data_IF_236834225506
#
_entry.id   IF_236834225506
#
_cell.length_a   1.000
_cell.length_b   1.000
_cell.length_c   1.000
_cell.angle_alpha   90.00
_cell.angle_beta   90.00
_cell.angle_gamma   90.00
#
_symmetry.space_group_name_H-M   'P 1'
#
loop_
_entity.id
_entity.type
_entity.pdbx_description
1 polymer ?
#
# COMPACT_ATOMS: atom_id res chain seq x y z
N UNK A 1 32.19 30.34 -24.23
CA UNK A 1 32.00 29.06 -23.65
C UNK A 1 32.40 29.10 -22.15
N UNK A 2 31.79 29.50 -21.19
CA UNK A 2 31.90 29.63 -20.18
C UNK A 2 31.46 28.62 -18.97
N UNK A 3 32.35 28.03 -18.68
CA UNK A 3 32.10 27.00 -17.40
C UNK A 3 31.45 27.64 -16.13
N UNK A 4 30.19 27.51 -15.99
CA UNK A 4 29.55 27.88 -14.80
C UNK A 4 29.40 26.39 -13.79
N UNK A 5 30.83 26.64 -12.96
CA UNK A 5 30.75 25.47 -11.76
C UNK A 5 29.63 25.52 -10.87
N UNK A 6 28.48 25.25 -10.98
CA UNK A 6 27.70 25.23 -10.11
C UNK A 6 27.57 23.98 -9.15
N UNK A 7 28.75 24.28 -7.71
CA UNK A 7 29.01 23.34 -7.33
C UNK A 7 27.66 22.09 -6.63
N UNK A 8 27.37 21.60 -6.81
CA UNK A 8 26.45 20.21 -6.55
C UNK A 8 27.51 19.51 -5.35
N UNK A 9 27.25 20.03 -4.22
CA UNK A 9 28.06 19.28 -3.38
C UNK A 9 27.27 18.50 -2.62
N UNK A 10 27.43 17.27 -3.33
CA UNK A 10 26.79 15.87 -2.21
C UNK A 10 28.11 15.62 -1.30
N UNK A 11 27.72 15.22 0.18
CA UNK A 11 28.27 14.25 0.83
C UNK A 11 28.91 12.82 0.08
N UNK A 12 29.68 12.53 -0.89
CA UNK A 12 30.25 11.47 -1.05
C UNK A 12 28.89 10.14 -2.13
N UNK A 13 29.10 10.61 -3.37
CA UNK A 13 28.46 9.49 -3.98
C UNK A 13 27.41 9.98 -5.10
N UNK A 14 26.49 10.81 -5.62
CA UNK A 14 26.22 11.39 -6.78
C UNK A 14 27.12 11.76 -8.14
N UNK A 15 27.57 10.85 -8.55
CA UNK A 15 28.29 11.48 -9.69
C UNK A 15 26.65 11.09 -10.78
N UNK A 16 26.12 12.71 -11.69
CA UNK A 16 25.09 12.54 -12.78
C UNK A 16 26.04 11.98 -13.96
N UNK A 17 25.48 11.24 -14.40
CA UNK A 17 25.44 10.64 -15.66
C UNK A 17 25.63 11.57 -16.63
N UNK A 18 26.29 12.04 -17.01
CA UNK A 18 26.24 13.21 -18.62
C UNK A 18 26.33 12.48 -19.71
N UNK A 19 24.74 12.57 -20.60
CA UNK A 19 24.93 11.59 -21.73
C UNK A 19 25.08 12.86 -22.89
N UNK A 20 25.71 12.83 -24.06
CA UNK A 20 25.86 13.63 -25.28
C UNK A 20 24.82 12.54 -26.39
N UNK A 21 23.55 13.35 -26.26
CA UNK A 21 22.64 13.41 -27.83
C UNK A 21 23.01 14.06 -28.95
N UNK A 22 23.00 13.63 -29.93
CA UNK A 22 23.28 13.97 -31.16
C UNK A 22 21.97 14.45 -31.41
N UNK A 23 21.15 15.44 -31.40
CA UNK A 23 19.69 15.78 -32.52
C UNK A 23 20.16 16.53 -34.24
N UNK A 24 19.34 16.07 -35.07
CA UNK A 24 19.62 16.31 -36.33
C UNK A 24 20.23 17.77 -36.20
N UNK A 25 20.81 18.06 -37.00
CA UNK A 25 21.32 19.82 -37.36
C UNK A 25 22.37 19.89 -36.58
N UNK A 26 22.93 19.51 -35.86
CA UNK A 26 24.51 19.40 -35.36
C UNK A 26 24.31 20.09 -33.71
N UNK A 27 23.18 20.14 -32.97
CA UNK A 27 23.49 20.75 -31.95
C UNK A 27 23.37 19.50 -31.01
N UNK A 28 24.24 19.85 -29.46
CA UNK A 28 24.53 18.93 -28.58
C UNK A 28 23.47 19.31 -27.62
N UNK A 29 22.55 18.48 -27.04
CA UNK A 29 21.96 18.12 -26.45
C UNK A 29 22.61 17.94 -24.77
N UNK A 30 22.99 18.46 -23.65
CA UNK A 30 23.50 17.76 -22.47
C UNK A 30 22.40 17.22 -21.62
N UNK A 31 22.15 15.97 -21.70
CA UNK A 31 21.14 15.38 -20.34
C UNK A 31 22.03 15.24 -19.56
N UNK A 32 21.25 15.31 -18.26
CA UNK A 32 21.47 15.25 -16.65
C UNK A 32 20.77 13.93 -15.85
N UNK A 33 21.06 13.20 -16.12
CA UNK A 33 20.41 12.39 -15.35
C UNK A 33 20.46 11.93 -13.60
N UNK A 34 19.52 12.19 -12.77
CA UNK A 34 19.74 12.58 -11.37
C UNK A 34 18.73 10.68 -10.97
N UNK A 35 19.38 9.95 -10.80
CA UNK A 35 19.22 8.60 -10.15
C UNK A 35 17.57 8.88 -8.85
N UNK A 36 16.24 8.53 -9.54
CA UNK A 36 15.70 8.72 -8.67
C UNK A 36 15.67 8.24 -6.88
N UNK A 37 16.56 7.33 -7.07
CA UNK A 37 16.84 5.87 -6.06
C UNK A 37 18.05 6.54 -5.54
N UNK A 38 18.38 7.62 -5.58
CA UNK A 38 19.94 7.95 -4.27
C UNK A 38 19.76 8.27 -3.10
N UNK A 39 20.49 7.45 -2.56
CA UNK A 39 20.37 7.35 -1.32
C UNK A 39 20.75 8.28 -0.44
N UNK A 40 21.54 9.71 -0.77
CA UNK A 40 21.74 11.14 -0.10
C UNK A 40 20.45 12.26 -0.57
N UNK A 41 18.88 11.77 -1.11
CA UNK A 41 18.39 12.48 -1.22
C UNK A 41 17.52 13.24 0.26
N UNK A 42 16.88 14.42 -0.03
CA UNK A 42 17.12 15.15 -0.82
C UNK A 42 18.01 15.98 -0.75
N UNK A 43 18.81 16.29 -1.96
CA UNK A 43 20.15 17.30 -2.08
C UNK A 43 19.99 18.32 -1.74
N UNK A 44 20.82 18.99 -1.21
CA UNK A 44 21.33 20.54 -0.61
C UNK A 44 21.76 21.40 -1.45
N UNK A 45 21.03 22.58 -2.31
CA UNK A 45 22.18 23.89 -2.54
C UNK A 45 22.52 24.18 -1.66
N UNK A 46 23.44 24.85 -1.65
CA UNK A 46 24.02 26.10 -1.14
C UNK A 46 24.14 27.18 -1.45
N UNK A 47 23.43 27.85 -0.28
CA UNK A 47 22.55 29.47 -0.82
C UNK A 47 23.49 30.05 0.15
N UNK A 48 24.18 30.99 -0.08
CA UNK A 48 24.88 31.94 0.79
C UNK A 48 25.99 30.93 1.84
N UNK A 49 25.98 30.82 2.93
CA UNK A 49 26.67 30.30 4.43
C UNK A 49 25.36 28.63 4.28
N UNK A 50 24.13 29.16 3.63
CA UNK A 50 23.23 28.21 4.70
C UNK A 50 23.40 26.67 3.34
N UNK A 51 22.88 25.53 3.71
CA UNK A 51 22.46 24.41 2.27
C UNK A 51 21.38 24.21 2.47
N UNK A 52 20.61 24.81 1.65
CA UNK A 52 18.99 24.42 1.38
C UNK A 52 18.34 23.34 0.52
N UNK A 53 17.35 22.41 0.67
CA UNK A 53 16.74 21.72 -0.09
C UNK A 53 16.08 22.74 -0.77
N UNK A 54 16.34 22.70 -2.63
CA UNK A 54 15.05 22.88 -3.68
C UNK A 54 14.64 21.39 -3.91
N UNK A 55 13.14 22.17 -3.99
CA UNK A 55 12.50 21.31 -4.89
C UNK A 55 11.73 21.84 -6.44
N UNK A 56 11.34 21.29 -7.70
CA UNK A 56 10.55 21.77 -8.26
C UNK A 56 9.69 21.90 -8.23
N UNK A 57 8.68 23.22 -8.33
CA UNK A 57 7.12 23.37 -8.35
C UNK A 57 6.74 23.47 -9.71
N UNK A 58 6.37 23.22 -10.48
CA UNK A 58 5.92 22.94 -12.48
C UNK A 58 7.26 23.68 -12.96
N UNK A 59 7.11 25.18 -13.68
CA UNK A 59 8.85 25.94 -14.28
C UNK A 59 9.43 26.35 -13.13
N UNK A 60 9.09 26.43 -11.61
CA UNK A 60 10.02 27.05 -11.24
C UNK A 60 10.73 26.22 -9.80
N UNK A 61 11.97 26.39 -9.63
CA UNK A 61 12.45 26.16 -8.07
C UNK A 61 12.51 26.86 -7.10
N UNK A 62 11.93 26.12 -6.16
CA UNK A 62 11.73 27.44 -4.54
C UNK A 62 12.14 25.90 -3.45
N UNK A 63 12.59 26.58 -2.53
CA UNK A 63 13.37 26.13 -1.60
C UNK A 63 12.25 25.39 -0.64
N UNK A 64 13.00 24.34 -0.22
CA UNK A 64 11.32 23.68 -0.01
C UNK A 64 10.80 24.16 1.85
N UNK A 65 9.87 24.17 1.83
CA UNK A 65 9.38 24.27 3.34
C UNK A 65 9.69 23.35 4.08
N UNK A 66 10.23 23.26 5.70
CA UNK A 66 10.84 22.18 6.74
C UNK A 66 9.96 21.26 6.44
N UNK A 67 8.61 21.17 6.53
CA UNK A 67 7.23 19.85 6.02
C UNK A 67 7.61 19.03 5.00
N UNK A 68 7.71 19.67 3.73
CA UNK A 68 8.69 19.23 2.33
C UNK A 68 9.54 18.30 2.57
N UNK A 69 10.80 19.21 2.92
CA UNK A 69 11.96 18.76 3.26
C UNK A 69 11.81 17.28 4.33
N UNK A 70 11.50 17.29 5.16
CA UNK A 70 10.64 16.40 6.02
C UNK A 70 10.50 15.00 5.22
N UNK A 71 9.30 15.14 4.63
CA UNK A 71 8.97 14.56 3.89
C UNK A 71 10.03 13.61 2.84
N UNK A 72 10.38 14.52 1.76
CA UNK A 72 11.64 14.61 1.11
C UNK A 72 12.58 13.53 1.76
N UNK A 73 13.24 13.60 3.34
CA UNK A 73 14.24 13.03 3.57
C UNK A 73 13.32 11.23 4.30
N UNK A 74 12.03 11.23 4.58
CA UNK A 74 11.09 10.18 4.38
C UNK A 74 11.57 9.48 3.10
N UNK A 75 11.34 9.82 2.21
CA UNK A 75 11.28 9.21 0.90
C UNK A 75 12.41 8.55 0.20
N UNK A 76 13.77 9.48 1.15
CA UNK A 76 15.00 8.82 0.79
C UNK A 76 14.95 7.69 1.56
N UNK A 77 15.43 6.73 0.79
CA UNK A 77 15.10 5.00 1.31
C UNK A 77 16.23 4.68 2.51
N UNK A 78 16.07 5.31 3.44
CA UNK A 78 17.56 5.42 4.75
C UNK A 78 16.59 4.21 5.23
N UNK A 79 15.22 4.26 5.37
CA UNK A 79 14.47 3.67 6.40
C UNK A 79 12.93 3.29 5.46
N UNK A 80 12.31 2.49 4.74
CA UNK A 80 10.69 2.49 4.79
C UNK A 80 10.11 2.62 5.89
N UNK A 81 9.20 4.12 5.32
CA UNK A 81 8.15 4.30 6.37
C UNK A 81 7.70 3.41 7.46
N UNK A 82 7.25 2.17 7.02
CA UNK A 82 6.65 0.96 7.60
C UNK A 82 7.74 0.28 8.77
N UNK A 83 8.95 0.54 8.18
CA UNK A 83 9.75 0.06 9.58
C UNK A 83 10.18 1.02 10.50
N UNK A 84 10.14 2.45 10.52
CA UNK A 84 9.62 3.31 11.65
C UNK A 84 9.33 2.84 12.68
N UNK A 85 9.58 3.37 13.93
CA UNK A 85 9.54 3.15 15.39
C UNK A 85 8.21 3.76 15.47
N UNK A 86 7.01 3.61 15.85
CA UNK A 86 5.89 4.40 16.79
C UNK A 86 6.08 4.86 17.93
N UNK A 87 6.41 5.59 17.90
CA UNK A 87 7.03 6.46 19.75
C UNK A 87 5.45 5.83 20.62
N UNK A 88 5.82 5.02 21.64
CA UNK A 88 4.88 5.06 22.81
C UNK A 88 4.25 3.32 22.44
N UNK A 89 4.28 3.00 21.17
CA UNK A 89 3.72 2.02 21.15
C UNK A 89 4.35 0.63 21.20
N UNK A 90 4.02 -0.48 22.18
CA UNK A 90 4.78 -1.73 22.48
C UNK A 90 3.93 -2.74 21.92
N UNK A 91 4.17 -4.18 22.94
CA UNK A 91 4.43 -5.33 22.71
C UNK A 91 2.88 -5.73 23.11
N UNK A 92 2.24 -4.61 24.14
CA UNK A 92 1.09 -4.70 24.72
C UNK A 92 0.31 -4.12 23.75
N UNK A 93 0.59 -3.66 22.84
CA UNK A 93 -0.39 -3.22 21.52
C UNK A 93 -1.20 -3.90 20.62
N UNK A 94 -0.08 -5.14 20.84
CA UNK A 94 -0.06 -6.21 19.35
C UNK A 94 -1.44 -7.07 20.10
N UNK A 95 -2.09 -7.83 19.03
CA UNK A 95 -2.94 -8.57 19.12
C UNK A 95 -2.24 -10.06 19.39
N UNK A 96 -1.22 -11.18 20.69
CA UNK A 96 -0.77 -12.02 20.44
C UNK A 96 -1.74 -12.95 19.88
N UNK A 97 -3.05 -13.74 19.38
CA UNK A 97 -3.46 -14.22 19.15
C UNK A 97 -3.03 -14.56 17.49
N UNK A 98 -3.05 -13.44 16.87
CA UNK A 98 -2.88 -13.27 15.26
C UNK A 98 -1.41 -13.24 15.05
N UNK A 99 -0.67 -12.37 15.88
CA UNK A 99 1.01 -13.27 16.03
C UNK A 99 1.65 -14.56 15.97
N UNK A 100 0.81 -15.29 16.92
CA UNK A 100 0.74 -17.01 17.17
C UNK A 100 0.66 -17.51 16.04
N UNK A 101 -0.66 -16.92 15.41
CA UNK A 101 -1.44 -17.50 13.98
C UNK A 101 -0.18 -17.24 12.88
N UNK A 102 0.30 -15.93 13.03
CA UNK A 102 0.98 -15.79 12.04
C UNK A 102 2.69 -16.26 11.88
N UNK A 103 2.86 -16.49 13.16
CA UNK A 103 4.08 -17.25 12.81
C UNK A 103 4.07 -18.75 12.56
N UNK A 104 3.16 -19.27 13.51
CA UNK A 104 3.20 -21.18 13.56
C UNK A 104 2.46 -21.30 12.30
N UNK A 105 0.81 -20.90 11.94
CA UNK A 105 0.15 -21.47 11.11
C UNK A 105 0.65 -20.89 9.49
N UNK A 106 1.01 -19.32 9.18
CA UNK A 106 0.95 -18.82 8.40
C UNK A 106 2.96 -19.09 7.64
N UNK A 107 3.29 -18.59 8.58
CA UNK A 107 5.07 -18.65 8.09
C UNK A 107 5.56 -20.13 9.01
N UNK A 108 4.67 -21.04 9.46
CA UNK A 108 5.03 -22.48 9.91
C UNK A 108 6.50 -22.44 10.63
N UNK A 109 6.54 -21.36 11.38
CA UNK A 109 8.08 -21.07 12.07
C UNK A 109 7.57 -20.86 13.61
N UNK A 110 8.18 -21.71 14.21
CA UNK A 110 8.31 -21.93 15.60
C UNK A 110 8.07 -20.07 16.34
N UNK A 111 7.79 -19.84 17.73
CA UNK A 111 7.82 -18.89 17.98
C UNK A 111 7.55 -19.17 19.44
N UNK A 112 7.94 -17.71 20.45
CA UNK A 112 8.04 -17.84 22.28
C UNK A 112 6.65 -18.28 22.22
N UNK A 113 6.68 -18.81 23.82
CA UNK A 113 5.12 -18.92 24.35
C UNK A 113 4.55 -17.42 24.49
N UNK A 114 3.30 -17.39 24.65
CA UNK A 114 2.55 -16.08 24.58
C UNK A 114 2.91 -15.24 26.18
N UNK A 115 3.74 -16.00 27.20
CA UNK A 115 4.23 -15.07 28.37
C UNK A 115 5.63 -14.77 27.93
N UNK A 116 6.15 -15.21 27.04
CA UNK A 116 7.96 -15.03 26.87
C UNK A 116 7.70 -13.46 26.04
N UNK A 117 7.70 -13.02 26.74
CA UNK A 117 8.02 -10.89 26.19
C UNK A 117 8.99 -10.87 25.63
N UNK A 118 10.29 -11.13 26.63
CA UNK A 118 11.77 -10.99 25.58
C UNK A 118 11.69 -12.00 24.55
N UNK A 119 11.29 -13.15 24.25
CA UNK A 119 11.54 -13.81 23.04
C UNK A 119 11.16 -13.85 21.97
N UNK A 120 9.53 -12.78 22.42
CA UNK A 120 8.88 -11.94 21.58
C UNK A 120 8.96 -10.59 21.10
N UNK A 121 9.59 -9.71 21.81
CA UNK A 121 10.35 -8.88 21.51
C UNK A 121 11.47 -9.04 20.80
N UNK A 122 12.50 -10.06 20.65
CA UNK A 122 13.62 -10.43 20.10
C UNK A 122 13.35 -11.16 18.52
N UNK A 123 11.78 -11.74 18.40
CA UNK A 123 11.94 -12.37 17.11
C UNK A 123 10.94 -11.32 16.81
N UNK A 124 10.34 -10.35 16.87
CA UNK A 124 9.60 -8.98 16.33
C UNK A 124 10.32 -7.87 16.03
N UNK A 125 11.89 -7.48 16.58
CA UNK A 125 13.06 -6.61 16.06
C UNK A 125 13.48 -7.74 15.25
N UNK A 126 13.88 -8.94 14.89
CA UNK A 126 14.26 -9.71 14.13
C UNK A 126 13.84 -9.89 12.72
N UNK A 127 11.88 -9.71 12.96
CA UNK A 127 11.56 -9.25 11.54
C UNK A 127 11.40 -7.83 11.29
N UNK A 128 11.40 -7.03 11.86
CA UNK A 128 11.11 -6.09 11.30
C UNK A 128 9.99 -5.31 11.93
N UNK A 129 9.08 -6.06 12.44
CA UNK A 129 7.48 -5.55 13.14
C UNK A 129 7.91 -4.90 14.25
N UNK A 130 8.82 -4.97 15.38
CA UNK A 130 9.79 -4.32 16.39
C UNK A 130 10.90 -3.03 15.66
N UNK A 131 11.09 -2.47 16.50
CA UNK A 131 12.81 -1.44 16.50
C UNK A 131 13.01 -1.20 17.75
N UNK A 132 14.25 -1.65 17.85
CA UNK A 132 15.39 -0.84 18.89
C UNK A 132 15.16 0.59 19.32
N UNK A 133 15.22 1.04 20.24
CA UNK A 133 15.08 2.61 20.64
C UNK A 133 16.33 2.55 21.65
N UNK A 134 16.11 3.75 22.05
CA UNK A 134 17.55 4.04 23.03
C UNK A 134 17.37 3.52 24.28
N UNK A 135 15.38 3.15 24.51
CA UNK A 135 15.31 3.10 26.29
C UNK A 135 14.78 1.27 26.25
N UNK A 136 13.64 1.11 25.02
CA UNK A 136 12.84 -0.12 24.96
C UNK A 136 13.07 0.17 23.27
N UNK A 137 12.02 -1.10 23.02
CA UNK A 137 11.98 -1.75 22.20
C UNK A 137 10.63 -1.09 21.72
N UNK A 138 10.20 -0.85 20.66
CA UNK A 138 8.84 0.04 20.05
C UNK A 138 8.18 -0.95 18.96
N UNK A 139 7.02 -1.02 18.79
CA UNK A 139 6.83 -1.46 17.47
C UNK A 139 7.07 -0.48 16.61
N UNK A 140 7.21 -0.94 15.20
CA UNK A 140 7.36 -0.62 14.14
C UNK A 140 5.93 0.08 13.39
N UNK A 141 6.19 0.78 12.31
CA UNK A 141 4.62 1.38 11.50
C UNK A 141 3.93 0.19 10.88
N UNK A 142 4.67 -0.81 10.35
CA UNK A 142 3.73 -1.63 9.94
C UNK A 142 3.80 -3.33 10.53
N UNK A 143 4.32 -2.87 12.18
CA UNK A 143 4.23 -4.26 12.89
C UNK A 143 2.82 -3.96 13.56
N UNK A 144 2.85 -2.38 13.90
CA UNK A 144 1.55 -1.72 14.69
C UNK A 144 0.22 -2.00 13.22
N UNK A 145 0.34 -1.48 12.41
CA UNK A 145 -0.75 -1.52 10.99
C UNK A 145 -1.43 -2.96 10.81
N UNK A 146 -0.67 -3.88 11.20
CA UNK A 146 -0.55 -5.81 10.56
C UNK A 146 -1.40 -6.20 11.72
N UNK A 147 -0.73 -6.11 12.95
CA UNK A 147 -1.21 -6.90 14.15
C UNK A 147 -1.57 -5.93 15.45
N UNK A 148 -1.85 -4.82 15.21
CA UNK A 148 -2.34 -3.70 16.38
C UNK A 148 -3.64 -3.87 16.83
N UNK A 149 -4.12 -4.12 17.93
CA UNK A 149 -5.61 -4.37 18.24
C UNK A 149 -6.52 -2.76 17.90
N UNK A 150 -5.57 -1.76 18.46
CA UNK A 150 -6.18 -0.64 17.81
C UNK A 150 -4.90 0.53 17.14
N UNK A 151 -4.65 0.67 16.03
CA UNK A 151 -3.81 0.93 15.53
C UNK A 151 -4.06 2.46 15.17
N UNK A 152 -4.92 3.28 15.36
CA UNK A 152 -5.44 4.28 15.43
C UNK A 152 -4.98 4.84 16.39
N UNK A 153 -4.70 4.96 17.46
CA UNK A 153 -4.70 5.29 18.83
C UNK A 153 -3.26 5.91 18.42
N UNK A 154 -2.01 5.58 17.74
CA UNK A 154 -0.92 5.93 17.25
C UNK A 154 -0.93 6.54 15.93
N UNK A 155 -1.79 6.07 14.76
CA UNK A 155 -1.75 6.35 13.44
C UNK A 155 -3.29 6.77 13.33
N UNK A 156 -3.54 8.29 13.28
CA UNK A 156 -5.15 8.09 13.10
C UNK A 156 -5.73 8.03 11.46
N UNK A 157 -4.14 8.14 10.29
CA UNK A 157 -4.93 7.18 9.05
C UNK A 157 -4.99 5.81 9.24
N UNK A 158 -4.11 5.00 10.29
CA UNK A 158 -4.98 3.40 10.25
C UNK A 158 -5.92 3.17 9.80
N UNK A 159 -6.94 3.55 8.83
CA UNK A 159 -8.17 2.54 8.37
C UNK A 159 -8.89 2.51 7.16
N UNK A 160 -9.67 2.50 7.05
CA UNK A 160 -10.57 2.45 5.49
C UNK A 160 -12.02 3.63 5.91
N UNK A 161 -12.04 4.40 5.63
CA UNK A 161 -13.64 4.80 5.62
C UNK A 161 -14.02 4.77 4.47
N UNK A 162 -15.33 3.55 4.64
CA UNK A 162 -16.40 3.24 3.78
C UNK A 162 -17.25 3.73 3.36
N UNK A 163 -18.17 4.06 2.38
CA UNK A 163 -19.76 4.83 1.98
C UNK A 163 -19.96 3.97 0.75
N UNK A 164 -21.65 3.81 0.65
CA UNK A 164 -22.62 3.65 -0.28
C UNK A 164 -23.15 4.49 -0.34
N UNK A 165 -23.31 4.54 -1.64
CA UNK A 165 -23.97 6.08 -1.77
C UNK A 165 -25.32 5.43 -3.11
N UNK A 166 -26.31 5.96 -2.94
CA UNK A 166 -27.66 6.07 -3.79
C UNK A 166 -27.43 6.72 -5.38
N UNK A 167 -27.05 7.16 -5.44
CA UNK A 167 -26.86 8.11 -6.67
C UNK A 167 -24.87 8.00 -7.36
N UNK A 168 -24.84 8.64 -8.45
CA UNK A 168 -23.28 8.56 -9.28
C UNK A 168 -22.84 9.57 -8.36
N UNK A 169 -22.84 10.28 -7.89
CA UNK A 169 -21.98 11.72 -6.54
C UNK A 169 -22.33 10.98 -5.55
N UNK A 170 -20.91 11.76 -4.53
CA UNK A 170 -20.98 11.97 -3.08
C UNK A 170 -21.88 12.68 -2.59
N UNK A 171 -22.84 12.22 -1.70
CA UNK A 171 -24.25 12.46 -0.95
C UNK A 171 -24.26 12.81 0.38
N UNK A 172 -24.56 14.01 1.17
CA UNK A 172 -24.68 13.70 2.55
C UNK A 172 -26.19 12.18 2.71
N UNK A 173 -26.42 11.78 1.96
CA UNK A 173 -27.28 11.02 2.38
C UNK A 173 -26.66 9.15 1.82
N UNK A 174 -25.82 9.15 2.00
CA UNK A 174 -25.43 7.99 1.96
C UNK A 174 -25.87 6.39 2.88
N UNK A 175 -26.63 5.29 1.55
CA UNK A 175 -27.32 4.66 2.03
C UNK A 175 -26.58 3.74 3.02
N UNK A 176 -25.11 3.36 2.78
CA UNK A 176 -24.26 3.29 3.97
C UNK A 176 -23.02 3.54 4.86
N UNK A 177 -22.46 3.73 5.59
CA UNK A 177 -21.21 4.02 5.98
C UNK A 177 -20.65 3.74 6.75
N UNK A 178 -19.23 3.42 7.01
CA UNK A 178 -18.20 2.44 8.18
C UNK A 178 -16.82 2.70 8.14
N UNK A 179 -16.79 3.09 9.30
CA UNK A 179 -14.69 3.31 9.41
C UNK A 179 -14.80 1.72 9.79
N UNK A 180 -13.72 1.40 8.97
CA UNK A 180 -13.27 -0.13 8.93
C UNK A 180 -11.68 0.14 9.94
N UNK A 181 -11.39 -0.30 10.77
CA UNK A 181 -10.36 -0.56 11.60
C UNK A 181 -9.87 -1.36 12.22
N UNK A 182 -8.57 -1.38 13.06
CA UNK A 182 -8.46 -2.67 13.79
C UNK A 182 -6.77 -3.17 12.91
N UNK A 183 -6.66 -4.59 12.94
CA UNK A 183 -5.57 -5.25 12.30
C UNK A 183 -5.49 -4.76 10.73
N UNK A 184 -4.57 -4.97 9.69
CA UNK A 184 -4.78 -5.39 8.27
C UNK A 184 -5.24 -6.77 8.34
N UNK A 185 -4.64 -7.62 9.02
CA UNK A 185 -4.77 -8.92 8.42
C UNK A 185 -5.36 -9.33 9.59
N UNK A 186 -6.47 -10.52 8.79
CA UNK A 186 -7.65 -11.76 9.69
C UNK A 186 -6.54 -12.46 10.71
N UNK A 187 -7.33 -13.28 11.64
CA UNK A 187 -7.38 -13.89 12.55
C UNK A 187 -8.13 -15.54 11.36
N UNK A 188 -6.99 -16.43 11.56
CA UNK A 188 -7.94 -17.47 11.01
C UNK A 188 -7.74 -18.71 12.20
N UNK A 189 -8.78 -19.45 11.42
CA UNK A 189 -9.22 -21.06 12.46
C UNK A 189 -7.47 -21.28 12.55
N UNK A 190 -7.19 -22.51 13.29
CA UNK A 190 -5.81 -22.96 13.57
C UNK A 190 -5.93 -24.26 11.95
N UNK A 191 -4.98 -24.15 11.05
CA UNK A 191 -5.44 -25.01 9.91
C UNK A 191 -5.26 -26.68 10.81
N UNK A 192 -6.20 -27.45 10.75
CA UNK A 192 -6.34 -28.45 11.00
C UNK A 192 -5.67 -29.13 9.99
N UNK A 193 -4.75 -30.01 10.57
CA UNK A 193 -3.50 -30.34 9.89
C UNK A 193 -3.98 -31.33 8.46
N UNK A 194 -4.29 -30.90 7.32
CA UNK A 194 -4.78 -31.53 6.08
C UNK A 194 -3.39 -32.18 6.00
N UNK A 195 -4.12 -33.88 5.74
CA UNK A 195 -3.17 -34.41 5.18
C UNK A 195 -2.16 -34.46 3.66
N UNK A 196 -2.45 -32.92 3.74
CA UNK A 196 -1.95 -32.65 2.28
C UNK A 196 -0.67 -30.95 3.15
N UNK A 197 0.55 -31.45 2.73
CA UNK A 197 1.41 -30.29 3.05
C UNK A 197 1.51 -29.07 1.96
N UNK A 198 1.21 -29.65 0.87
CA UNK A 198 1.23 -28.69 -0.50
C UNK A 198 -0.11 -28.06 -0.92
N UNK A 199 -1.03 -28.44 -0.44
CA UNK A 199 -2.50 -27.41 -1.15
C UNK A 199 -2.07 -26.05 -0.49
N UNK A 200 -2.04 -24.92 -1.65
CA UNK A 200 -2.66 -23.54 -1.28
C UNK A 200 -3.61 -23.97 -0.49
N UNK A 201 -3.24 -22.69 0.48
CA UNK A 201 -4.75 -22.27 1.31
C UNK A 201 -5.11 -21.38 -0.22
N UNK A 202 -6.08 -21.90 -1.21
CA UNK A 202 -6.43 -20.82 -1.26
C UNK A 202 -7.85 -20.25 -0.65
N UNK A 203 -7.55 -18.91 -0.65
CA UNK A 203 -8.49 -17.85 0.18
C UNK A 203 -9.71 -17.74 -0.77
N UNK A 204 -10.26 -19.19 -0.91
CA UNK A 204 -11.37 -19.29 -1.42
C UNK A 204 -12.52 -18.91 -0.42
N UNK A 205 -13.93 -18.61 -0.60
CA UNK A 205 -15.17 -18.13 -0.01
C UNK A 205 -15.69 -18.69 1.29
N UNK A 206 -14.61 -19.82 1.16
CA UNK A 206 -14.20 -20.85 2.78
C UNK A 206 -13.79 -21.21 3.74
N UNK A 207 -13.08 -20.24 3.63
CA UNK A 207 -11.29 -19.75 4.66
C UNK A 207 -12.00 -18.74 5.92
N UNK A 208 -12.80 -19.33 6.78
CA UNK A 208 -13.68 -18.69 7.96
C UNK A 208 -12.35 -17.91 8.63
N UNK A 209 -12.41 -16.80 8.07
CA UNK A 209 -11.36 -15.89 9.23
C UNK A 209 -12.37 -15.91 10.74
N UNK A 210 -11.15 -16.46 11.57
CA UNK A 210 -12.51 -16.32 13.13
C UNK A 210 -12.51 -14.54 13.45
N UNK A 211 -11.71 -13.66 12.88
CA UNK A 211 -11.86 -12.25 13.58
C UNK A 211 -11.50 -11.52 11.83
N UNK A 212 -12.43 -10.58 11.19
CA UNK A 212 -11.85 -9.66 10.25
C UNK A 212 -10.80 -8.91 10.21
N UNK A 213 -9.41 -8.98 10.12
CA UNK A 213 -8.92 -7.60 9.58
C UNK A 213 -9.60 -6.56 8.60
N UNK A 214 -9.19 -5.39 8.45
CA UNK A 214 -9.39 -4.26 7.76
C UNK A 214 -9.70 -4.74 6.07
N UNK A 215 -9.18 -5.74 5.81
CA UNK A 215 -8.87 -6.21 4.26
C UNK A 215 -10.23 -6.86 4.09
N UNK A 216 -10.72 -7.94 5.25
CA UNK A 216 -11.73 -8.38 5.41
C UNK A 216 -13.33 -7.88 5.23
N UNK A 217 -12.96 -6.78 6.35
CA UNK A 217 -14.18 -6.12 6.51
C UNK A 217 -14.75 -5.07 5.51
N UNK A 218 -13.69 -4.45 4.35
CA UNK A 218 -13.32 -3.53 3.57
C UNK A 218 -14.34 -4.95 2.48
N UNK A 219 -13.87 -5.46 2.12
CA UNK A 219 -14.65 -7.05 0.87
C UNK A 219 -16.17 -7.19 1.63
N UNK A 220 -16.29 -6.95 2.76
CA UNK A 220 -17.56 -7.31 3.48
C UNK A 220 -18.77 -6.60 3.36
N UNK A 221 -17.99 -5.34 3.63
CA UNK A 221 -19.20 -3.91 3.61
C UNK A 221 -19.10 -3.76 1.82
N UNK A 222 -18.11 -4.38 0.85
CA UNK A 222 -18.14 -4.28 -0.80
C UNK A 222 -19.68 -5.29 -0.76
N UNK A 223 -19.73 -6.52 -0.23
CA UNK A 223 -20.32 -7.66 -0.75
C UNK A 223 -22.11 -7.10 -0.11
N UNK A 224 -22.44 -6.58 1.02
CA UNK A 224 -23.32 -6.26 1.87
C UNK A 224 -23.93 -4.94 0.97
N UNK A 225 -23.21 -4.24 -0.29
CA UNK A 225 -23.33 -3.02 -0.59
C UNK A 225 -23.36 -3.56 -1.96
N UNK A 226 -23.50 -4.08 -2.63
CA UNK A 226 -23.39 -4.39 -4.08
C UNK A 226 -24.22 -5.69 -4.26
N UNK A 227 -24.96 -5.15 -5.69
CA UNK A 227 -26.40 -6.88 -5.94
C UNK A 227 -25.65 -7.58 -6.60
N UNK A 228 -26.34 -8.70 -6.12
CA UNK A 228 -26.09 -10.22 -7.22
C UNK A 228 -27.34 -10.70 -7.69
N UNK A 229 -26.66 -10.78 -9.43
CA UNK A 229 -27.64 -10.46 -10.01
C UNK A 229 -28.02 -12.14 -10.42
N UNK A 230 -29.10 -12.56 -10.19
CA UNK A 230 -29.61 -13.63 -10.84
C UNK A 230 -30.20 -13.99 -11.88
N UNK A 231 -29.80 -15.50 -12.29
CA UNK A 231 -30.73 -15.47 -13.82
C UNK A 231 -30.95 -17.09 -13.80
N UNK A 232 -31.71 -17.33 -14.70
CA UNK A 232 -32.29 -19.57 -15.05
C UNK A 232 -31.12 -19.44 -16.10
N UNK A 233 -30.07 -20.12 -16.50
CA UNK A 233 -29.10 -21.06 -17.80
C UNK A 233 -30.21 -21.56 -18.51
N UNK A 234 -29.97 -21.76 -20.00
CA UNK A 234 -30.58 -22.60 -20.84
C UNK A 234 -30.89 -23.88 -20.38
N UNK A 235 -29.78 -24.53 -19.68
CA UNK A 235 -29.94 -25.80 -19.07
C UNK A 235 -30.85 -26.03 -17.58
N UNK A 236 -31.21 -24.82 -17.30
CA UNK A 236 -32.47 -24.96 -16.53
C UNK A 236 -31.58 -24.76 -14.55
N UNK A 237 -30.53 -24.52 -14.82
CA UNK A 237 -29.73 -24.16 -13.66
C UNK A 237 -29.72 -22.75 -13.18
N UNK A 238 -29.89 -22.36 -12.20
CA UNK A 238 -29.80 -20.54 -11.21
C UNK A 238 -28.37 -20.27 -11.14
N UNK A 239 -28.15 -19.05 -12.23
CA UNK A 239 -27.07 -18.99 -11.86
C UNK A 239 -26.80 -17.58 -10.92
N UNK A 240 -25.86 -17.31 -10.60
CA UNK A 240 -25.39 -15.76 -9.65
C UNK A 240 -24.23 -15.53 -10.10
N UNK A 241 -24.78 -14.15 -9.97
CA UNK A 241 -23.49 -13.00 -10.59
C UNK A 241 -23.12 -12.25 -9.59
N UNK A 242 -22.09 -11.71 -9.05
CA UNK A 242 -22.23 -10.12 -8.62
C UNK A 242 -21.86 -9.18 -9.21
N UNK A 243 -22.38 -7.88 -9.25
CA UNK A 243 -21.92 -6.87 -9.92
C UNK A 243 -20.75 -6.49 -10.38
N UNK A 244 -19.66 -7.14 -9.89
CA UNK A 244 -18.10 -7.11 -9.87
C UNK A 244 -17.22 -8.47 -9.71
N UNK A 245 -16.44 -8.37 -10.24
CA UNK A 245 -15.27 -9.33 -10.04
C UNK A 245 -15.01 -9.39 -8.50
N UNK A 246 -15.22 -10.20 -7.37
CA UNK A 246 -14.60 -9.90 -6.00
C UNK A 246 -13.32 -9.89 -6.26
N UNK A 247 -12.27 -10.36 -6.79
CA UNK A 247 -11.02 -10.74 -6.95
C UNK A 247 -10.13 -9.76 -7.65
N UNK A 248 -11.09 -8.44 -8.19
CA UNK A 248 -10.76 -7.36 -8.41
C UNK A 248 -10.72 -6.67 -7.35
N UNK A 249 -12.22 -6.25 -6.90
CA UNK A 249 -12.58 -5.30 -5.40
C UNK A 249 -11.06 -5.38 -4.71
N UNK A 250 -10.92 -7.27 -4.45
CA UNK A 250 -9.99 -7.43 -3.33
C UNK A 250 -9.00 -6.69 -3.72
N UNK A 251 -8.18 -7.14 -5.06
CA UNK A 251 -6.73 -6.38 -5.59
C UNK A 251 -6.60 -4.87 -5.23
N UNK A 252 -7.69 -4.64 -5.55
CA UNK A 252 -7.75 -2.86 -5.76
C UNK A 252 -7.90 -2.34 -3.95
N UNK A 253 -8.07 -3.05 -3.06
CA UNK A 253 -8.30 -2.84 -1.78
C UNK A 253 -6.92 -3.00 -1.42
N UNK A 254 -6.21 -4.45 -1.19
CA UNK A 254 -4.85 -4.81 -1.00
C UNK A 254 -3.83 -3.54 -1.70
N UNK A 255 -4.17 -3.42 -2.42
CA UNK A 255 -2.99 -2.45 -3.30
C UNK A 255 -3.22 -1.37 -2.72
N UNK A 256 -4.32 -0.45 -1.98
CA UNK A 256 -4.51 0.87 -1.33
C UNK A 256 -3.59 0.61 -0.01
N UNK A 257 -3.84 -0.66 0.51
CA UNK A 257 -3.34 -0.63 1.92
C UNK A 257 -1.92 -0.87 1.93
N UNK A 258 -1.54 -1.56 0.47
CA UNK A 258 0.46 -1.83 0.68
C UNK A 258 1.00 -1.35 -0.09
N UNK A 259 0.41 0.34 -0.72
CA UNK A 259 1.00 1.24 -1.49
C UNK A 259 0.75 2.51 -0.96
N UNK A 260 -0.61 2.59 0.52
CA UNK A 260 -1.01 4.02 0.87
C UNK A 260 0.39 4.81 1.26
N UNK A 261 0.40 6.06 1.18
CA UNK A 261 1.45 6.88 1.54
C UNK A 261 1.14 7.22 3.41
N UNK A 262 1.91 6.38 4.37
CA UNK A 262 1.16 6.50 5.18
C UNK A 262 2.08 7.45 6.79
N UNK A 263 3.10 8.30 5.09
CA UNK A 263 2.93 9.86 5.55
C UNK A 263 1.88 11.02 5.70
N UNK A 264 1.18 10.69 5.30
CA UNK A 264 -0.18 11.43 4.99
C UNK A 264 -1.19 11.59 6.12
N UNK A 265 -0.99 11.85 7.01
CA UNK A 265 -1.77 11.17 8.47
C UNK A 265 -3.34 12.24 8.71
N UNK A 266 -3.24 12.73 7.78
CA UNK A 266 -4.93 13.75 7.61
C UNK A 266 -6.24 12.47 7.10
N UNK A 267 -5.17 11.61 6.13
CA UNK A 267 -6.49 11.44 4.97
C UNK A 267 -6.85 9.68 5.33
N UNK A 268 -7.51 8.89 5.16
CA UNK A 268 -8.04 7.36 5.29
C UNK A 268 -8.21 7.37 3.67
N UNK A 269 -7.81 6.24 3.82
CA UNK A 269 -8.39 4.79 2.42
C UNK A 269 -9.53 5.18 2.52
N UNK A 270 -10.23 5.64 0.87
CA UNK A 270 -11.67 5.74 0.77
C UNK A 270 -11.97 4.74 -0.14
N UNK A 271 -13.24 3.97 0.24
CA UNK A 271 -13.99 2.68 -0.34
C UNK A 271 -15.19 3.85 -0.79
N UNK A 272 -15.82 3.52 -1.78
CA UNK A 272 -16.79 4.55 -2.02
C UNK A 272 -17.62 3.82 -3.47
N UNK A 273 -18.88 3.13 -2.62
CA UNK A 273 -19.85 2.72 -3.63
C UNK A 273 -21.33 3.20 -4.39
N UNK A 274 -20.82 3.58 -5.92
CA UNK A 274 -21.62 4.38 -6.30
C UNK A 274 -22.55 3.51 -7.33
N UNK A 275 -23.91 4.06 -7.72
CA UNK A 275 -24.73 3.42 -8.42
C UNK A 275 -23.91 2.52 -9.79
N UNK A 276 -23.21 3.66 -10.28
CA UNK A 276 -22.37 2.97 -11.58
C UNK A 276 -21.03 2.53 -11.19
N UNK A 277 -20.36 2.27 -10.58
CA UNK A 277 -18.86 2.16 -10.14
C UNK A 277 -18.36 2.20 -8.36
N UNK A 278 -17.31 1.43 -8.54
CA UNK A 278 -16.72 0.98 -6.88
C UNK A 278 -15.39 2.19 -7.35
N UNK A 279 -15.69 3.36 -6.25
CA UNK A 279 -13.80 4.12 -6.32
C UNK A 279 -13.08 3.35 -5.32
N UNK A 280 -11.89 2.63 -5.50
CA UNK A 280 -10.74 2.60 -4.19
C UNK A 280 -9.80 3.73 -4.32
N UNK A 281 -9.88 4.77 -3.33
CA UNK A 281 -8.61 5.94 -3.16
C UNK A 281 -7.53 5.68 -1.92
N UNK A 282 -6.36 5.89 -2.34
CA UNK A 282 -5.25 5.43 -1.38
C UNK A 282 -4.23 7.07 -1.92
N UNK A 283 -4.51 7.40 -0.42
CA UNK A 283 -3.33 8.70 0.07
C UNK A 283 -1.99 8.29 -0.21
N UNK A 284 -1.51 9.40 -1.64
CA UNK A 284 -0.13 9.21 -2.05
C UNK A 284 -0.28 8.97 -3.24
N UNK A 285 0.90 9.91 -4.26
CA UNK A 285 1.23 9.35 -5.12
C UNK A 285 1.34 7.86 -5.48
N UNK A 286 1.60 7.84 -6.61
CA UNK A 286 2.86 6.44 -7.33
C UNK A 286 4.28 7.10 -7.17
N UNK A 287 5.17 5.56 -6.80
CA UNK A 287 6.13 6.10 -6.39
C UNK A 287 7.08 6.62 -7.97
N UNK A 288 8.30 7.59 -8.07
CA UNK A 288 8.57 8.41 -8.95
C UNK A 288 8.92 7.35 -10.07
N UNK A 289 9.28 5.99 -9.49
CA UNK A 289 9.73 5.03 -10.63
C UNK A 289 8.27 4.71 -11.71
N UNK A 290 7.29 4.30 -11.38
CA UNK A 290 5.87 4.06 -11.44
C UNK A 290 5.55 5.16 -12.22
N UNK A 291 4.73 4.71 -13.61
CA UNK A 291 3.17 5.20 -14.47
C UNK A 291 2.17 4.33 -14.34
N UNK A 292 1.17 5.30 -15.05
CA UNK A 292 -0.09 3.91 -14.88
C UNK A 292 0.06 3.18 -16.23
N UNK A 293 0.78 3.28 -17.41
CA UNK A 293 0.95 2.52 -17.90
C UNK A 293 2.26 1.70 -17.81
N UNK A 294 3.08 1.82 -17.41
CA UNK A 294 3.95 0.85 -16.13
C UNK A 294 3.26 -0.53 -15.87
N UNK A 295 2.74 0.20 -14.67
CA UNK A 295 1.56 -0.33 -13.60
C UNK A 295 0.48 -1.40 -14.87
N UNK A 296 0.04 -0.60 -15.62
CA UNK A 296 -0.64 -1.73 -16.34
C UNK A 296 -0.09 -2.43 -17.10
N UNK A 297 1.63 -2.67 -17.96
CA UNK A 297 2.57 -3.09 -18.32
C UNK A 297 2.79 -4.58 -16.70
N UNK A 298 2.43 -4.56 -15.90
CA UNK A 298 3.04 -5.34 -14.50
C UNK A 298 4.00 -4.84 -14.10
N UNK A 299 4.96 -3.57 -14.28
CA UNK A 299 5.85 -2.79 -13.23
C UNK A 299 5.32 -2.89 -11.93
N UNK A 300 6.12 -2.93 -10.57
CA UNK A 300 6.22 -3.15 -9.49
C UNK A 300 6.64 -1.98 -9.04
N UNK A 301 6.68 -1.06 -8.09
CA UNK A 301 7.55 -0.45 -6.66
C UNK A 301 6.69 -0.71 -5.67
N UNK A 302 7.25 -0.56 -4.54
CA UNK A 302 6.52 -0.87 -3.01
C UNK A 302 7.06 -0.17 -2.28
N UNK A 303 6.14 0.48 -1.93
CA UNK A 303 6.61 1.90 -0.97
C UNK A 303 6.47 1.23 0.79
N UNK A 304 5.48 0.26 1.12
CA UNK A 304 5.69 -0.50 2.49
C UNK A 304 6.13 -1.91 1.93
N UNK A 305 7.30 -2.13 2.21
CA UNK A 305 7.92 -3.02 2.22
C UNK A 305 7.84 -4.89 3.09
N UNK A 306 7.93 -4.41 4.19
CA UNK A 306 7.36 -4.70 5.51
C UNK A 306 5.92 -4.99 5.34
N UNK A 307 4.81 -4.55 5.34
CA UNK A 307 3.65 -4.51 5.19
C UNK A 307 2.96 -5.33 3.78
N UNK A 308 4.01 -5.32 2.71
CA UNK A 308 3.56 -6.24 1.63
C UNK A 308 4.55 -7.96 1.67
N UNK A 309 5.13 -8.00 2.68
CA UNK A 309 6.13 -9.27 2.72
C UNK A 309 5.28 -10.01 3.62
N UNK A 310 4.49 -9.17 4.76
CA UNK A 310 3.43 -10.06 5.25
C UNK A 310 2.54 -10.50 4.66
N UNK A 311 1.84 -9.76 3.72
CA UNK A 311 0.49 -9.46 3.00
C UNK A 311 0.60 -10.97 1.85
N UNK A 312 1.98 -10.73 1.38
CA UNK A 312 2.71 -11.88 1.01
C UNK A 312 2.51 -13.43 1.52
N UNK A 313 2.73 -13.57 2.66
CA UNK A 313 3.03 -14.79 3.61
C UNK A 313 1.40 -14.89 3.56
N UNK A 314 0.24 -14.19 3.61
CA UNK A 314 -1.15 -14.50 3.91
C UNK A 314 -1.67 -14.65 2.50
N UNK A 315 -0.78 -14.35 1.40
CA UNK A 315 -1.32 -14.52 0.34
C UNK A 315 -2.57 -13.61 -0.54
N UNK A 316 -2.41 -12.43 0.07
CA UNK A 316 -3.21 -10.97 -0.69
C UNK A 316 -2.45 -10.41 -1.28
N UNK A 317 -0.84 -10.92 -1.65
CA UNK A 317 0.10 -10.27 -2.51
C UNK A 317 0.01 -11.46 -3.56
N UNK A 318 0.52 -11.55 -4.75
CA UNK A 318 1.35 -12.40 -5.39
C UNK A 318 3.20 -11.70 -5.76
N UNK A 319 3.14 -12.79 -5.94
CA UNK A 319 5.01 -12.97 -6.24
C UNK A 319 4.79 -12.44 -7.39
N UNK A 320 3.95 -12.05 -8.36
CA UNK A 320 4.34 -11.76 -9.91
C UNK A 320 4.27 -10.48 -10.13
N UNK A 321 3.43 -9.80 -9.75
CA UNK A 321 3.11 -8.27 -10.26
C UNK A 321 2.18 -8.12 -11.16
N UNK A 322 1.16 -9.71 -11.15
CA UNK A 322 0.25 -9.52 -12.20
C UNK A 322 -1.21 -8.99 -12.07
N UNK A 323 -1.16 -8.43 -10.66
CA UNK A 323 -2.56 -7.85 -10.10
C UNK A 323 -3.18 -7.53 -10.50
N UNK A 324 -2.35 -6.22 -10.95
CA UNK A 324 -3.34 -5.36 -11.88
C UNK A 324 -3.80 -5.29 -13.11
N UNK A 325 -2.83 -6.22 -13.83
CA UNK A 325 -2.82 -6.41 -15.21
C UNK A 325 -3.50 -7.83 -15.24
N UNK A 326 -3.93 -8.52 -14.59
CA UNK A 326 -4.92 -9.65 -15.00
C UNK A 326 -6.27 -9.82 -13.84
N UNK A 327 -5.88 -9.26 -12.58
CA UNK A 327 -6.82 -9.50 -11.39
C UNK A 327 -8.25 -8.32 -11.60
N UNK A 328 -7.08 -6.78 -11.81
CA UNK A 328 -8.28 -5.93 -12.19
C UNK A 328 -8.49 -5.95 -13.47
N UNK A 329 -7.41 -5.43 -14.99
CA UNK A 329 -7.97 -5.37 -15.83
C UNK A 329 -8.82 -6.68 -16.70
N UNK A 330 -8.19 -7.46 -16.53
CA UNK A 330 -8.39 -8.42 -17.36
C UNK A 330 -9.38 -9.39 -16.46
N UNK A 331 -9.86 -8.92 -15.29
CA UNK A 331 -11.21 -9.92 -14.62
C UNK A 331 -12.00 -8.84 -14.63
N UNK A 332 -12.11 -7.62 -14.89
CA UNK A 332 -12.89 -6.80 -15.19
C UNK A 332 -13.51 -6.82 -16.54
N UNK A 333 -12.54 -6.83 -17.65
CA UNK A 333 -13.34 -6.91 -19.15
C UNK A 333 -13.65 -8.16 -19.37
N UNK A 334 -13.11 -9.65 -18.21
CA UNK A 334 -14.05 -10.38 -18.52
C UNK A 334 -14.87 -10.80 -18.49
N UNK A 335 -15.58 -10.14 -17.03
CA UNK A 335 -16.71 -10.02 -16.12
C UNK A 335 -17.83 -9.26 -16.62
N UNK A 336 -17.52 -8.03 -17.22
CA UNK A 336 -18.59 -7.22 -17.72
C UNK A 336 -18.28 -6.19 -18.74
N UNK A 337 -17.16 -6.57 -19.74
CA UNK A 337 -16.60 -6.28 -20.75
C UNK A 337 -15.75 -4.40 -20.20
N UNK A 338 -15.67 -3.82 -18.71
CA UNK A 338 -15.63 -2.61 -18.54
C UNK A 338 -14.11 -2.88 -18.56
N UNK A 339 -13.55 -1.29 -18.95
CA UNK A 339 -12.01 -0.98 -18.60
C UNK A 339 -12.31 -0.14 -17.08
N UNK A 340 -10.96 0.02 -16.27
CA UNK A 340 -10.69 0.08 -14.92
C UNK A 340 -10.41 1.40 -15.16
N UNK A 341 -10.55 2.49 -14.62
CA UNK A 341 -9.95 3.90 -14.67
C UNK A 341 -8.67 3.48 -13.63
N UNK A 342 -7.59 3.80 -13.50
CA UNK A 342 -6.35 3.93 -12.82
C UNK A 342 -6.05 5.15 -13.11
N UNK A 343 -6.15 5.98 -12.17
CA UNK A 343 -6.09 7.80 -12.88
C UNK A 343 -4.78 8.28 -10.96
N UNK A 344 -3.70 8.70 -11.38
CA UNK A 344 -2.74 9.52 -10.27
C UNK A 344 -3.06 11.07 -10.39
N UNK A 345 -3.55 11.56 -9.21
CA UNK A 345 -3.80 12.90 -9.03
C UNK A 345 -2.30 13.21 -7.80
N UNK A 346 -2.46 14.44 -7.61
CA UNK A 346 -1.81 15.10 -6.89
C UNK A 346 -0.82 14.61 -4.94
N UNK A 347 -1.90 14.02 -5.00
CA UNK A 347 -2.09 13.43 -3.43
C UNK A 347 -2.64 12.36 -3.07
N UNK A 348 -3.35 11.52 -4.29
CA UNK A 348 -3.66 10.27 -4.19
C UNK A 348 -4.04 9.42 -5.96
N UNK A 349 -4.16 8.21 -5.44
CA UNK A 349 -4.72 7.36 -6.81
C UNK A 349 -5.83 6.62 -6.08
N UNK A 350 -6.38 6.70 -7.80
CA UNK A 350 -7.76 5.94 -7.41
C UNK A 350 -7.89 4.72 -8.38
N UNK A 351 -8.55 3.71 -8.16
CA UNK A 351 -9.20 2.62 -9.07
C UNK A 351 -10.36 2.79 -8.85
N UNK A 352 -10.79 2.82 -10.23
CA UNK A 352 -12.53 2.85 -10.43
C UNK A 352 -12.72 1.80 -11.29
N UNK A 353 -13.75 1.19 -10.54
CA UNK A 353 -14.09 -0.40 -11.03
C UNK A 353 -15.77 -0.30 -11.62
N UNK A 354 -15.92 0.17 -12.97
CA UNK A 354 -17.26 -0.02 -13.33
C UNK A 354 -18.70 -1.09 -13.21
N UNK A 355 -19.58 -1.12 -13.16
CA UNK A 355 -20.55 -1.49 -13.13
C UNK A 355 -20.86 -1.66 -14.35
N UNK A 356 -21.26 -3.38 -14.77
CA UNK A 356 -21.67 -3.91 -16.32
C UNK A 356 -23.33 -3.46 -16.26
#
# INVERSE_FOLDING_TARGET
MKRTRGSICSPAGCHPVLGDDRVGGGKIIGVITLPADALDKPYKAKRGSAWVTQVRAGSTTRDAPHEEEAQLHMQSRRLPYDRKAVPGAGLDDLDMRRLVNYFRDVRRQDCPEPRDRQGWEQLLVNTDLMVEGQERVMLSVGGLLLFGTRPKRYLPQAGISAAAYPGVQKDYAARARQVITGPLVSLFAAAQTSAYPYMPVTFSESSQAVEAGVIEQALDFVRRNIEIKAWIANDGRRMERWDYPLEAVREAIVNAVAHRDYTIGVMDIELSIYADRIEVISPGRLPNTVTVAKMRAGYRASRNELIKEVLRDYRYVEATGLGVPRKIIAGMRAHNGSEPDLIEEEERFIVRLWKG
#
